data_IF_119996272387
#
_entry.id   IF_119996272387
#
_cell.length_a   1.000
_cell.length_b   1.000
_cell.length_c   1.000
_cell.angle_alpha   90.00
_cell.angle_beta   90.00
_cell.angle_gamma   90.00
#
_symmetry.space_group_name_H-M   'P 1'
#
loop_
_entity.id
_entity.type
_entity.pdbx_description
1 polymer ?
#
# COMPACT_ATOMS: atom_id res chain seq x y z
N UNK A 1 17.63 15.49 0.88
CA UNK A 1 16.78 16.49 0.54
C UNK A 1 17.12 17.05 2.18
N UNK A 2 17.09 18.27 2.54
CA UNK A 2 17.45 18.79 3.82
C UNK A 2 15.84 18.68 4.86
N UNK A 3 16.25 18.13 6.15
CA UNK A 3 14.65 18.22 7.46
C UNK A 3 14.07 19.38 7.76
N UNK A 4 14.71 20.54 6.91
CA UNK A 4 14.13 22.11 7.56
C UNK A 4 12.83 22.30 6.16
N UNK A 5 13.46 21.79 5.02
CA UNK A 5 12.11 22.14 4.17
C UNK A 5 10.84 20.99 4.38
N UNK A 6 11.00 19.66 5.02
CA UNK A 6 10.00 18.92 5.68
C UNK A 6 9.07 19.31 6.88
N UNK A 7 10.21 20.49 7.53
CA UNK A 7 9.39 20.75 8.51
C UNK A 7 8.26 21.77 8.28
N UNK A 8 8.86 23.28 6.85
CA UNK A 8 8.09 24.21 6.55
C UNK A 8 7.08 23.56 6.00
N UNK A 9 7.29 22.16 5.16
CA UNK A 9 5.84 22.12 4.53
C UNK A 9 4.87 21.47 5.26
N UNK A 10 5.20 20.72 6.38
CA UNK A 10 4.33 20.61 7.48
C UNK A 10 3.39 21.51 8.50
N UNK A 11 4.54 22.56 8.45
CA UNK A 11 3.86 24.34 9.21
C UNK A 11 2.92 24.40 7.57
N UNK A 12 3.24 24.52 6.76
CA UNK A 12 2.28 25.21 5.62
C UNK A 12 1.06 24.36 5.74
N UNK A 13 0.97 23.13 5.72
CA UNK A 13 -0.27 22.53 6.19
C UNK A 13 -1.04 22.81 7.26
N UNK A 14 -0.23 22.54 8.03
CA UNK A 14 -0.56 22.75 9.55
C UNK A 14 -1.44 24.51 9.60
N UNK A 15 -0.97 25.54 9.22
CA UNK A 15 -1.66 26.58 8.96
C UNK A 15 -2.94 26.78 8.46
N UNK A 16 -3.49 25.62 7.59
CA UNK A 16 -4.77 25.77 6.82
C UNK A 16 -5.83 25.18 7.57
N UNK A 17 -5.40 24.07 8.37
CA UNK A 17 -6.60 23.39 9.32
C UNK A 17 -6.54 24.38 10.67
N UNK A 18 -5.09 25.37 11.44
CA UNK A 18 -5.51 25.56 12.63
C UNK A 18 -6.48 27.66 12.64
N UNK A 19 -7.33 27.59 11.34
CA UNK A 19 -7.93 28.54 11.28
C UNK A 19 -9.61 27.95 11.42
N UNK A 20 -9.65 26.45 11.60
CA UNK A 20 -10.36 25.78 12.09
C UNK A 20 -10.61 24.93 13.13
N UNK A 21 -10.00 25.89 14.51
CA UNK A 21 -9.36 24.31 15.78
C UNK A 21 -11.03 24.00 16.56
N UNK A 22 -11.83 24.29 15.97
CA UNK A 22 -12.81 24.08 16.46
C UNK A 22 -13.52 22.20 15.80
N UNK A 23 -12.67 22.08 14.51
CA UNK A 23 -13.15 21.33 13.87
C UNK A 23 -11.48 20.20 13.52
N UNK A 24 -10.44 21.03 13.72
CA UNK A 24 -9.37 20.11 13.46
C UNK A 24 -8.28 20.51 14.27
N UNK A 25 -7.71 19.00 15.26
CA UNK A 25 -7.11 18.99 15.66
C UNK A 25 -5.98 18.63 14.89
N UNK A 26 -4.46 19.48 14.92
CA UNK A 26 -2.95 19.23 14.20
C UNK A 26 -2.79 17.55 15.62
N UNK A 27 -2.68 16.64 15.25
CA UNK A 27 -1.61 15.65 15.78
C UNK A 27 -0.18 15.69 15.33
N UNK A 28 0.41 15.52 14.26
CA UNK A 28 1.79 15.51 14.09
C UNK A 28 2.16 14.56 12.73
N UNK A 29 3.48 14.21 12.64
CA UNK A 29 3.87 13.60 11.63
C UNK A 29 3.20 12.43 11.82
N UNK A 30 2.79 11.32 10.48
CA UNK A 30 2.48 10.49 10.18
C UNK A 30 3.38 9.51 9.64
N UNK A 31 4.45 10.18 9.24
CA UNK A 31 5.82 9.63 8.97
C UNK A 31 6.59 10.63 7.43
N UNK A 32 7.31 9.67 6.87
CA UNK A 32 7.91 10.85 5.72
C UNK A 32 8.44 9.37 4.95
N UNK A 33 7.93 9.30 3.56
CA UNK A 33 8.41 8.20 2.57
C UNK A 33 9.02 9.14 1.24
N UNK A 34 9.25 8.20 0.32
CA UNK A 34 10.47 8.33 -0.62
C UNK A 34 9.65 9.75 -1.44
N UNK A 35 7.83 9.40 -1.43
CA UNK A 35 7.56 10.87 -2.37
C UNK A 35 7.15 11.93 -1.30
N UNK A 36 6.94 11.78 -0.15
CA UNK A 36 6.45 13.52 -0.30
C UNK A 36 6.50 13.32 1.55
N UNK A 37 5.68 14.00 2.53
CA UNK A 37 5.32 13.98 3.98
C UNK A 37 3.42 13.23 4.16
N UNK A 38 3.76 12.72 5.29
CA UNK A 38 2.65 12.07 5.87
C UNK A 38 2.54 12.92 7.62
N UNK A 39 1.27 13.71 6.85
CA UNK A 39 1.07 14.46 8.45
C UNK A 39 -0.37 14.05 9.15
N UNK A 40 -0.43 13.88 10.10
CA UNK A 40 -1.88 12.93 10.84
C UNK A 40 -2.62 14.37 11.61
N UNK A 41 -4.53 14.33 11.68
CA UNK A 41 -5.10 15.20 12.06
C UNK A 41 -6.39 14.62 12.72
N UNK A 42 -6.97 15.38 13.51
CA UNK A 42 -8.12 14.48 13.89
C UNK A 42 -9.54 15.91 13.56
N UNK A 43 -10.07 14.68 12.88
CA UNK A 43 -11.26 16.17 12.73
C UNK A 43 -12.39 15.54 13.44
N UNK A 44 -13.18 17.01 13.72
CA UNK A 44 -14.32 16.78 14.76
C UNK A 44 -15.48 17.01 13.84
N UNK A 45 -16.42 15.72 13.61
CA UNK A 45 -17.99 15.91 13.03
C UNK A 45 -18.52 16.81 13.67
N UNK A 46 -19.81 17.13 12.94
CA UNK A 46 -20.90 17.66 13.38
C UNK A 46 -21.45 16.95 13.66
N UNK A 47 -21.63 15.51 13.95
CA UNK A 47 -23.00 14.83 14.90
C UNK A 47 -21.93 14.25 16.26
N UNK A 48 -20.80 14.82 16.72
CA UNK A 48 -20.40 14.57 17.47
C UNK A 48 -19.07 13.58 17.42
N UNK A 49 -19.01 13.33 16.73
CA UNK A 49 -17.65 11.99 16.42
C UNK A 49 -16.63 12.61 15.64
N UNK A 50 -15.74 11.98 16.15
CA UNK A 50 -14.31 12.30 15.27
C UNK A 50 -13.38 11.08 14.53
N UNK A 51 -12.88 11.18 14.01
CA UNK A 51 -11.74 10.61 13.10
C UNK A 51 -10.52 10.97 12.99
N UNK A 52 -9.40 10.34 13.01
CA UNK A 52 -8.41 10.48 12.46
C UNK A 52 -7.67 10.54 11.10
N UNK A 53 -7.18 11.09 10.68
CA UNK A 53 -6.83 11.21 8.88
C UNK A 53 -5.42 11.50 9.24
N UNK A 54 -4.86 11.02 7.60
CA UNK A 54 -3.55 11.72 7.21
C UNK A 54 -3.69 12.24 5.92
N UNK A 55 -2.89 13.45 6.00
CA UNK A 55 -2.45 13.81 4.22
C UNK A 55 -1.37 13.43 4.02
N UNK A 56 -1.21 12.95 2.99
CA UNK A 56 -0.24 12.84 2.06
C UNK A 56 0.56 13.89 1.08
N UNK A 57 1.33 14.45 0.92
CA UNK A 57 1.44 15.99 0.51
C UNK A 57 2.80 15.64 -0.55
N UNK A 58 3.02 15.71 -1.79
CA UNK A 58 4.32 15.67 -2.64
C UNK A 58 5.27 16.55 -2.17
N UNK A 59 6.57 16.50 -1.84
CA UNK A 59 7.52 17.20 -1.85
C UNK A 59 8.57 17.44 -3.07
N UNK A 60 9.40 18.26 -3.36
CA UNK A 60 9.92 18.44 -4.41
C UNK A 60 9.05 18.39 -6.13
N UNK A 61 10.37 17.28 -7.22
CA UNK A 61 9.62 16.92 -7.78
C UNK A 61 8.45 15.78 -8.20
N UNK A 62 8.54 15.07 -6.96
CA UNK A 62 7.70 14.06 -6.67
C UNK A 62 6.37 14.23 -6.78
N UNK A 63 5.28 15.62 -7.48
CA UNK A 63 4.33 15.60 -7.72
C UNK A 63 3.55 14.29 -8.66
N UNK A 64 4.30 14.07 -9.60
CA UNK A 64 4.06 13.17 -10.95
C UNK A 64 3.73 11.90 -10.54
N UNK A 65 4.64 10.95 -9.35
CA UNK A 65 4.49 9.85 -8.95
C UNK A 65 3.23 9.70 -7.88
N UNK A 66 3.09 10.69 -6.82
CA UNK A 66 2.01 11.24 -6.18
C UNK A 66 0.59 11.06 -6.89
N UNK A 67 0.35 11.82 -8.21
CA UNK A 67 -0.54 11.78 -8.89
C UNK A 67 -0.93 10.44 -9.30
N UNK A 68 0.11 9.64 -9.77
CA UNK A 68 -0.16 8.72 -10.27
C UNK A 68 -0.55 7.49 -9.07
N UNK A 69 -0.32 7.67 -7.49
CA UNK A 69 -0.72 6.93 -6.80
C UNK A 69 -1.92 7.20 -6.30
N UNK A 70 -2.52 8.53 -6.54
CA UNK A 70 -3.91 8.87 -6.36
C UNK A 70 -4.61 8.42 -7.01
N UNK A 71 -4.60 8.08 -8.48
CA UNK A 71 -4.90 7.46 -9.67
C UNK A 71 -5.50 6.51 -9.04
N UNK A 72 -4.39 5.23 -9.04
CA UNK A 72 -4.51 3.80 -8.93
C UNK A 72 -5.15 3.55 -7.42
N UNK A 73 -5.19 4.55 -6.31
CA UNK A 73 -5.50 4.02 -5.20
C UNK A 73 -7.06 3.91 -5.46
N UNK A 74 -7.74 5.18 -6.23
CA UNK A 74 -8.88 5.14 -6.43
C UNK A 74 -10.03 4.06 -7.47
N UNK A 75 -8.96 3.78 -7.80
CA UNK A 75 -9.27 2.60 -9.18
C UNK A 75 -9.79 1.00 -8.13
N UNK A 76 -8.95 1.12 -6.90
CA UNK A 76 -8.83 -0.44 -5.85
C UNK A 76 -9.71 0.64 -4.47
N UNK A 77 -10.23 1.33 -4.50
CA UNK A 77 -10.63 1.89 -3.21
C UNK A 77 -12.13 0.98 -3.26
N UNK A 78 -12.38 0.77 -1.75
CA UNK A 78 -13.75 0.21 -1.32
C UNK A 78 -12.97 -1.42 -0.65
N UNK A 79 -11.77 -1.78 -0.78
CA UNK A 79 -11.35 -2.88 -0.22
C UNK A 79 -11.22 -3.07 1.15
N UNK A 80 -11.24 -3.93 1.89
CA UNK A 80 -11.13 -3.74 3.43
C UNK A 80 -9.59 -4.02 3.46
N UNK A 81 -9.12 -4.57 3.06
CA UNK A 81 -7.38 -4.85 3.23
C UNK A 81 -6.84 -4.02 2.33
N UNK A 82 -7.12 -2.58 1.43
CA UNK A 82 -6.69 -1.51 0.96
C UNK A 82 -6.64 -0.50 1.73
N UNK A 83 -6.13 0.60 1.81
CA UNK A 83 -6.09 1.77 2.18
C UNK A 83 -7.04 2.83 1.59
N UNK A 84 -8.18 3.29 2.89
CA UNK A 84 -9.51 4.11 2.40
C UNK A 84 -8.84 5.19 1.75
N UNK A 85 -9.20 6.15 0.49
CA UNK A 85 -9.45 7.85 0.21
C UNK A 85 -10.04 8.19 1.41
N UNK A 86 -10.25 9.37 1.81
CA UNK A 86 -11.38 10.54 2.56
C UNK A 86 -11.49 11.49 1.93
N UNK A 87 -12.85 12.02 2.33
CA UNK A 87 -12.97 13.83 2.18
C UNK A 87 -13.12 14.13 3.20
N UNK A 88 -13.21 15.36 2.75
CA UNK A 88 -13.20 16.77 4.24
C UNK A 88 -14.37 17.42 3.57
N UNK A 89 -15.49 17.58 3.88
CA UNK A 89 -16.59 19.04 3.85
C UNK A 89 -15.52 20.37 3.88
N UNK A 90 -15.44 20.81 2.37
CA UNK A 90 -14.90 22.55 2.75
C UNK A 90 -13.65 21.99 3.09
N UNK A 91 -13.01 21.23 2.62
CA UNK A 91 -11.54 21.08 2.89
C UNK A 91 -10.51 22.17 2.53
N UNK A 92 -9.75 22.92 3.78
CA UNK A 92 -8.87 24.03 3.87
C UNK A 92 -8.04 24.08 3.04
N UNK A 93 -7.51 22.71 2.41
CA UNK A 93 -6.66 22.62 1.51
C UNK A 93 -7.15 23.06 0.30
N UNK A 94 -8.34 22.29 -0.32
CA UNK A 94 -8.88 22.86 -1.56
C UNK A 94 -9.02 24.09 -1.70
N UNK A 95 -9.62 24.48 -0.72
CA UNK A 95 -9.93 26.35 -0.94
C UNK A 95 -8.74 26.87 -1.02
N UNK A 96 -7.56 26.70 -0.29
CA UNK A 96 -5.90 27.01 -0.98
C UNK A 96 -5.72 26.49 -2.26
N UNK A 97 -6.48 26.26 -3.16
CA UNK A 97 -6.49 26.19 -4.49
C UNK A 97 -7.50 26.36 -5.28
N UNK A 98 -6.71 27.38 -6.31
CA UNK A 98 -7.97 27.97 -7.46
C UNK A 98 -8.58 27.44 -8.06
N UNK A 99 -10.19 27.30 -8.10
CA UNK A 99 -10.71 26.56 -8.79
C UNK A 99 -10.56 25.96 -10.29
N UNK A 100 -10.04 26.51 -10.99
CA UNK A 100 -9.91 26.85 -11.86
C UNK A 100 -9.42 25.38 -12.88
N UNK A 101 -8.28 24.65 -11.64
CA UNK A 101 -7.67 23.75 -12.04
C UNK A 101 -8.18 22.18 -11.84
N UNK A 102 -9.81 22.02 -11.17
CA UNK A 102 -9.84 20.56 -10.93
C UNK A 102 -9.99 20.26 -11.96
N UNK A 103 -10.91 21.05 -13.20
CA UNK A 103 -11.62 20.34 -13.80
C UNK A 103 -10.37 19.88 -14.62
N UNK A 104 -9.32 20.97 -15.23
CA UNK A 104 -8.33 20.38 -15.96
C UNK A 104 -7.53 19.06 -15.99
N UNK A 105 -7.71 18.28 -14.92
CA UNK A 105 -6.44 17.14 -14.28
C UNK A 105 -7.98 16.42 -14.42
N UNK A 106 -9.08 16.19 -15.18
CA UNK A 106 -10.29 15.55 -15.67
C UNK A 106 -10.42 15.01 -16.78
N UNK A 107 -10.24 16.33 -17.61
CA UNK A 107 -10.34 16.26 -19.31
C UNK A 107 -9.24 15.68 -19.91
N UNK A 108 -7.99 15.54 -19.34
CA UNK A 108 -6.97 15.48 -19.59
C UNK A 108 -6.80 13.65 -20.00
N UNK A 109 -7.45 13.09 -19.13
CA UNK A 109 -7.25 11.45 -19.39
C UNK A 109 -8.76 10.79 -20.33
N UNK A 110 -9.65 11.79 -20.59
CA UNK A 110 -10.40 10.98 -21.27
C UNK A 110 -10.13 11.04 -23.06
N UNK A 111 -9.36 10.66 -23.14
CA UNK A 111 -8.95 10.09 -24.50
C UNK A 111 -9.38 8.91 -25.40
N UNK A 112 -10.47 8.47 -25.60
CA UNK A 112 -11.23 7.02 -26.20
C UNK A 112 -10.46 6.61 -27.14
N UNK A 113 -10.29 5.36 -27.32
CA UNK A 113 -8.85 5.15 -28.18
C UNK A 113 -9.08 5.69 -29.72
N UNK A 114 -7.97 5.45 -30.40
CA UNK A 114 -7.99 4.44 -31.51
C UNK A 114 -6.06 4.34 -31.88
N UNK A 115 -5.51 3.22 -31.97
CA UNK A 115 -4.28 2.88 -32.68
C UNK A 115 -4.37 3.20 -33.77
N UNK A 116 -3.85 4.11 -34.23
CA UNK A 116 -3.01 4.69 -35.79
C UNK A 116 -2.43 5.49 -35.88
N UNK A 117 -1.41 5.65 -36.47
CA UNK A 117 -0.43 6.49 -36.82
C UNK A 117 0.50 7.58 -35.94
N UNK A 118 1.67 7.76 -36.32
CA UNK A 118 2.75 8.87 -36.11
C UNK A 118 2.04 10.42 -36.03
N UNK A 119 2.55 11.04 -35.04
CA UNK A 119 3.04 12.44 -35.43
C UNK A 119 2.35 13.14 -34.66
N UNK A 120 3.40 14.10 -33.23
CA UNK A 120 3.23 15.32 -32.72
C UNK A 120 2.25 15.31 -31.55
N UNK A 121 1.87 15.04 -30.58
CA UNK A 121 0.84 15.81 -29.51
C UNK A 121 1.08 15.86 -27.79
N UNK A 122 2.78 16.07 -28.19
CA UNK A 122 3.36 15.61 -26.39
C UNK A 122 2.91 16.95 -25.93
N UNK A 123 2.51 17.71 -26.15
CA UNK A 123 2.68 19.46 -25.13
C UNK A 123 1.77 19.68 -24.62
N UNK A 124 0.53 19.25 -23.93
CA UNK A 124 0.45 19.92 -22.84
C UNK A 124 0.98 18.99 -21.23
N UNK A 125 0.55 17.60 -21.33
CA UNK A 125 1.29 17.02 -19.76
C UNK A 125 2.93 17.73 -19.78
N UNK A 126 3.93 17.61 -20.73
CA UNK A 126 5.26 17.96 -20.74
C UNK A 126 5.36 19.36 -20.29
N UNK A 127 4.81 20.49 -20.84
CA UNK A 127 4.82 21.82 -20.51
C UNK A 127 4.25 22.69 -18.87
N UNK A 128 3.13 21.81 -18.29
CA UNK A 128 2.53 21.97 -17.31
C UNK A 128 3.84 20.77 -16.02
N UNK A 129 4.39 19.99 -16.23
CA UNK A 129 5.26 19.28 -15.87
C UNK A 129 6.77 19.72 -15.74
N UNK A 130 6.81 20.28 -16.79
CA UNK A 130 8.81 20.70 -16.92
C UNK A 130 9.08 21.79 -15.94
N UNK A 131 8.13 22.71 -15.88
CA UNK A 131 8.55 24.16 -14.84
C UNK A 131 9.76 24.77 -15.86
N UNK A 132 9.18 25.01 -17.34
CA UNK A 132 10.27 26.02 -18.05
C UNK A 132 9.59 27.29 -17.85
N UNK A 133 10.05 28.24 -17.23
CA UNK A 133 10.62 29.42 -17.02
C UNK A 133 10.42 30.20 -18.64
N UNK A 134 9.49 30.32 -18.96
CA UNK A 134 9.26 31.40 -19.89
C UNK A 134 9.00 32.84 -19.44
N UNK A 135 10.21 33.85 -19.63
CA UNK A 135 10.65 34.75 -19.54
C UNK A 135 9.42 36.13 -19.97
N UNK A 136 8.31 36.17 -19.03
CA UNK A 136 7.79 37.64 -19.09
C UNK A 136 7.06 37.78 -17.76
N UNK A 137 7.51 38.34 -16.73
CA UNK A 137 6.47 39.80 -15.80
C UNK A 137 5.62 39.15 -15.16
N UNK A 138 4.95 37.93 -15.27
CA UNK A 138 3.65 37.35 -14.40
C UNK A 138 3.70 36.62 -13.10
N UNK A 139 3.46 36.82 -11.99
CA UNK A 139 3.67 36.16 -11.09
C UNK A 139 3.38 34.72 -10.77
N UNK A 140 4.39 33.70 -10.67
CA UNK A 140 4.43 32.30 -10.28
C UNK A 140 3.50 32.23 -9.26
N UNK A 141 2.07 32.19 -9.62
CA UNK A 141 1.22 31.42 -8.61
C UNK A 141 1.98 30.15 -8.54
N UNK A 142 2.63 29.59 -7.41
CA UNK A 142 3.16 28.59 -6.90
C UNK A 142 1.12 27.31 -6.92
N UNK A 143 1.18 26.84 -8.03
CA UNK A 143 0.37 25.73 -8.49
C UNK A 143 0.89 25.04 -7.27
N UNK A 144 -0.85 24.60 -6.26
CA UNK A 144 -0.42 23.57 -5.03
C UNK A 144 -0.53 22.15 -5.22
N UNK A 145 0.54 22.15 -5.08
CA UNK A 145 0.95 20.75 -5.29
C UNK A 145 0.28 19.36 -4.61
N UNK A 146 0.18 18.63 -5.25
CA UNK A 146 -1.06 17.52 -5.17
C UNK A 146 -1.32 16.61 -3.36
N UNK A 147 -1.83 16.19 -3.15
CA UNK A 147 -2.04 15.89 -2.38
C UNK A 147 -3.30 14.97 -1.69
N UNK A 148 -2.92 14.20 -1.13
CA UNK A 148 -4.37 13.16 -1.14
C UNK A 148 -4.45 12.78 0.71
N UNK A 149 -5.87 12.40 0.64
CA UNK A 149 -6.56 12.59 2.45
C UNK A 149 -6.81 10.77 2.32
N UNK A 150 -6.05 9.80 3.73
CA UNK A 150 -6.43 8.99 3.90
C UNK A 150 -7.01 8.40 5.37
N UNK A 151 -7.21 7.12 5.61
CA UNK A 151 -7.80 6.93 6.95
C UNK A 151 -6.22 6.80 7.63
N UNK A 152 -6.31 6.88 9.03
CA UNK A 152 -5.43 6.99 9.58
C UNK A 152 -4.98 5.64 10.22
N UNK A 153 -4.14 4.66 9.47
CA UNK A 153 -3.53 3.48 10.39
C UNK A 153 -3.22 3.26 11.49
N UNK A 154 -4.05 2.99 12.89
CA UNK A 154 -4.11 2.98 14.14
C UNK A 154 -2.33 2.32 14.32
N UNK A 155 -2.28 1.79 14.27
CA UNK A 155 -1.27 0.47 15.08
C UNK A 155 0.30 0.60 13.80
N UNK A 156 0.39 1.28 12.59
CA UNK A 156 1.39 1.86 11.99
C UNK A 156 1.26 0.69 10.51
N UNK A 157 2.77 0.53 10.79
CA UNK A 157 2.91 -0.01 9.61
C UNK A 157 3.71 -1.44 9.78
N UNK A 158 3.53 -2.65 8.85
CA UNK A 158 3.78 -3.17 9.45
C UNK A 158 5.60 -3.69 9.72
N UNK A 159 6.23 -3.12 8.97
CA UNK A 159 7.36 -3.60 9.41
C UNK A 159 8.07 -2.87 10.66
N UNK A 160 7.31 -1.86 11.49
CA UNK A 160 7.55 -1.09 12.90
C UNK A 160 7.19 -2.65 13.71
N UNK A 161 6.56 -2.99 13.34
CA UNK A 161 5.62 -4.23 13.91
C UNK A 161 6.79 -5.69 13.90
N UNK A 162 7.20 -5.73 12.83
CA UNK A 162 8.16 -6.91 12.84
C UNK A 162 9.49 -6.64 13.71
N UNK A 163 9.85 -5.23 13.55
CA UNK A 163 10.74 -4.85 13.70
C UNK A 163 10.57 -4.69 15.25
N UNK A 164 9.89 -4.22 15.96
CA UNK A 164 9.05 -4.48 17.10
C UNK A 164 9.32 -5.92 18.27
N UNK A 165 8.59 -7.12 17.27
CA UNK A 165 8.63 -8.23 17.67
C UNK A 165 10.34 -8.72 17.72
N UNK A 166 11.07 -8.59 16.42
CA UNK A 166 12.14 -8.93 16.39
C UNK A 166 13.30 -8.18 17.65
N UNK A 167 13.14 -7.10 18.25
CA UNK A 167 13.74 -6.66 19.04
C UNK A 167 13.37 -7.07 20.90
N UNK A 168 12.28 -7.46 20.30
CA UNK A 168 11.39 -8.14 21.71
C UNK A 168 12.13 -9.67 22.65
N UNK A 169 12.25 -10.50 21.17
CA UNK A 169 13.14 -11.92 20.83
C UNK A 169 14.75 -11.61 21.29
N UNK A 170 15.04 -10.85 20.70
CA UNK A 170 16.84 -10.32 21.08
C UNK A 170 17.00 -10.28 22.54
N UNK A 171 15.85 -9.82 23.33
CA UNK A 171 16.24 -9.05 25.18
C UNK A 171 15.18 -10.11 25.87
N UNK A 172 15.53 -11.49 25.49
CA UNK A 172 15.09 -12.70 26.36
C UNK A 172 13.56 -12.34 27.15
N UNK A 173 12.83 -11.11 26.79
CA UNK A 173 11.29 -10.96 27.42
C UNK A 173 10.52 -12.44 27.08
N UNK A 174 10.66 -13.23 27.88
CA UNK A 174 10.08 -14.46 28.12
C UNK A 174 8.47 -14.29 27.21
N UNK A 175 7.55 -13.74 27.02
CA UNK A 175 6.58 -14.11 26.50
C UNK A 175 6.47 -13.44 25.35
N UNK A 176 7.27 -13.02 24.51
CA UNK A 176 7.61 -13.27 22.82
C UNK A 176 8.25 -14.03 21.95
N UNK A 177 8.05 -15.12 22.56
CA UNK A 177 8.93 -15.90 21.74
C UNK A 177 7.86 -16.82 20.38
N UNK A 178 8.78 -15.38 19.61
CA UNK A 178 8.55 -15.43 17.89
C UNK A 178 7.09 -15.13 17.38
N UNK A 179 6.31 -14.91 16.38
CA UNK A 179 5.26 -14.07 16.22
C UNK A 179 4.40 -16.03 15.91
N UNK A 180 3.64 -15.70 16.38
CA UNK A 180 2.75 -17.44 16.33
C UNK A 180 2.00 -17.46 14.90
N UNK A 181 2.38 -18.56 14.10
CA UNK A 181 2.52 -18.64 12.90
C UNK A 181 0.73 -18.79 12.59
N UNK A 182 0.04 -18.98 13.80
CA UNK A 182 -1.80 -18.09 13.21
C UNK A 182 -1.99 -17.05 12.88
N UNK A 183 -0.87 -16.37 13.23
CA UNK A 183 -0.93 -14.94 13.38
C UNK A 183 -0.06 -14.43 11.91
N UNK A 184 1.40 -15.06 11.41
CA UNK A 184 1.70 -14.80 10.01
C UNK A 184 0.61 -15.29 8.87
N UNK A 185 0.00 -16.61 9.29
CA UNK A 185 -1.20 -17.12 8.11
C UNK A 185 -2.02 -15.96 8.32
N UNK A 186 -2.24 -15.03 8.78
CA UNK A 186 -3.36 -14.46 8.74
C UNK A 186 -2.65 -12.95 8.37
N UNK A 187 -1.76 -12.70 8.33
CA UNK A 187 -0.67 -11.40 7.84
C UNK A 187 -1.01 -12.12 6.42
N UNK A 188 -0.70 -13.15 5.65
CA UNK A 188 -0.20 -13.73 4.90
C UNK A 188 -2.01 -13.96 3.94
N UNK A 189 -2.72 -13.69 4.62
CA UNK A 189 -3.85 -13.75 4.24
C UNK A 189 -4.20 -12.34 3.85
N UNK A 190 -4.33 -11.35 4.79
CA UNK A 190 -4.35 -9.96 4.28
C UNK A 190 -3.80 -9.58 3.04
N UNK A 191 -2.73 -9.79 3.02
CA UNK A 191 -1.72 -9.44 1.43
C UNK A 191 -2.48 -10.27 0.66
N UNK A 192 -2.42 -11.72 0.61
CA UNK A 192 -3.60 -11.98 -0.34
C UNK A 192 -4.93 -11.53 -1.03
N UNK A 193 -5.64 -11.53 0.24
CA UNK A 193 -6.89 -10.21 0.02
C UNK A 193 -6.49 -9.01 -0.60
N UNK A 194 -5.44 -8.26 -0.54
CA UNK A 194 -5.17 -7.10 -1.03
C UNK A 194 -5.15 -7.35 -2.36
N UNK A 195 -4.34 -8.13 -2.73
CA UNK A 195 -3.86 -8.62 -4.15
C UNK A 195 -5.43 -9.07 -5.06
N UNK A 196 -6.22 -9.84 -3.94
CA UNK A 196 -7.77 -10.33 -4.51
C UNK A 196 -8.33 -8.91 -5.11
N UNK A 197 -8.64 -7.33 -4.17
CA UNK A 197 -8.78 -6.79 -4.19
C UNK A 197 -8.32 -5.51 -5.48
N UNK A 198 -6.89 -5.99 -5.65
CA UNK A 198 -6.01 -5.27 -6.68
C UNK A 198 -6.74 -5.87 -8.69
N UNK A 199 -6.72 -7.25 -8.35
CA UNK A 199 -7.31 -8.15 -9.14
C UNK A 199 -8.67 -7.53 -9.86
N UNK A 200 -9.20 -7.70 -8.70
CA UNK A 200 -10.78 -7.36 -8.86
C UNK A 200 -11.56 -6.28 -8.12
N UNK A 201 -11.24 -5.46 -8.16
CA UNK A 201 -11.37 -4.48 -7.61
C UNK A 201 -12.76 -3.68 -7.43
N UNK A 202 -13.44 -3.14 -6.15
CA UNK A 202 -14.87 -3.31 -5.67
C UNK A 202 -15.10 -2.00 -6.38
N UNK A 203 -16.32 -1.75 -7.27
CA UNK A 203 -16.88 -0.70 -7.85
C UNK A 203 -17.87 0.47 -7.06
N UNK A 204 -17.21 0.30 -5.91
CA UNK A 204 -17.76 1.39 -4.96
C UNK A 204 -17.36 2.74 -5.02
N UNK A 205 -18.49 3.44 -5.36
CA UNK A 205 -18.63 4.66 -6.24
C UNK A 205 -18.22 5.85 -4.84
N UNK A 206 -18.35 5.51 -3.89
CA UNK A 206 -18.64 6.38 -2.38
C UNK A 206 -17.40 5.80 -1.83
N UNK A 207 -16.33 6.91 -1.79
CA UNK A 207 -15.44 7.09 -1.14
C UNK A 207 -14.96 6.88 0.52
N UNK A 208 -15.90 7.39 1.22
CA UNK A 208 -16.98 7.29 2.70
C UNK A 208 -17.65 6.34 3.37
N UNK A 209 -17.91 4.97 2.04
CA UNK A 209 -18.63 4.34 2.07
C UNK A 209 -17.61 2.87 2.97
N UNK A 210 -18.43 2.19 3.74
CA UNK A 210 -17.83 1.09 4.23
C UNK A 210 -17.22 -0.13 3.09
N UNK A 211 -15.93 -0.28 3.65
CA UNK A 211 -15.28 -1.31 2.82
C UNK A 211 -15.53 -2.46 2.71
N UNK A 212 -15.61 -3.24 1.77
CA UNK A 212 -15.48 -4.78 1.91
C UNK A 212 -14.83 -5.55 1.62
N UNK A 213 -15.27 -7.01 1.90
CA UNK A 213 -14.05 -7.92 1.77
C UNK A 213 -13.67 -8.93 0.60
N UNK A 214 -12.36 -8.48 0.50
CA UNK A 214 -12.41 -8.83 -0.95
C UNK A 214 -12.56 -10.28 -1.25
N UNK A 215 -13.23 -11.20 -2.43
CA UNK A 215 -13.58 -12.31 -2.54
C UNK A 215 -13.32 -12.12 -4.01
N UNK A 216 -12.65 -13.45 -4.93
CA UNK A 216 -12.14 -13.47 -6.19
C UNK A 216 -13.43 -13.37 -6.99
N UNK A 217 -13.68 -12.90 -8.03
CA UNK A 217 -14.38 -13.57 -8.93
C UNK A 217 -14.31 -14.04 -10.29
N UNK A 218 -14.30 -14.99 -10.09
CA UNK A 218 -14.38 -16.32 -10.72
C UNK A 218 -14.86 -16.12 -12.14
N UNK A 219 -15.88 -15.72 -12.33
CA UNK A 219 -16.35 -15.53 -13.39
C UNK A 219 -15.69 -14.29 -14.38
N UNK A 220 -15.03 -13.48 -13.72
CA UNK A 220 -14.56 -12.33 -14.11
C UNK A 220 -12.55 -12.92 -14.54
N UNK A 221 -12.23 -12.23 -15.65
CA UNK A 221 -10.67 -11.82 -15.94
C UNK A 221 -10.32 -11.03 -14.94
N UNK A 222 -8.98 -10.98 -14.22
CA UNK A 222 -8.55 -10.22 -13.61
C UNK A 222 -7.75 -8.82 -14.08
N UNK A 223 -8.13 -7.69 -13.28
CA UNK A 223 -7.69 -6.60 -14.29
C UNK A 223 -6.76 -6.68 -14.05
N UNK A 224 -5.63 -5.44 -14.92
CA UNK A 224 -4.21 -5.55 -15.41
C UNK A 224 -3.54 -4.70 -14.31
N UNK A 225 -4.14 -4.52 -13.10
CA UNK A 225 -4.01 -3.72 -11.88
C UNK A 225 -2.64 -3.87 -11.03
N UNK A 226 -0.99 -3.67 -11.37
CA UNK A 226 0.15 -4.35 -10.63
C UNK A 226 0.41 -3.41 -9.64
N UNK A 227 0.50 -3.74 -8.54
CA UNK A 227 1.35 -2.80 -7.48
C UNK A 227 2.44 -2.30 -8.02
N UNK A 228 3.43 -2.89 -8.45
CA UNK A 228 4.92 -2.58 -8.57
C UNK A 228 5.64 -2.28 -7.51
N UNK A 229 5.08 -2.36 -6.39
CA UNK A 229 6.13 -1.99 -5.42
C UNK A 229 5.82 -2.81 -3.94
N UNK A 230 5.18 -4.08 -4.34
CA UNK A 230 5.25 -4.90 -3.05
C UNK A 230 6.35 -5.47 -2.33
N UNK A 231 6.96 -4.86 -1.55
CA UNK A 231 8.08 -5.19 -0.86
C UNK A 231 8.16 -5.55 1.04
N UNK A 232 9.32 -6.07 1.45
CA UNK A 232 9.60 -5.94 3.06
C UNK A 232 10.57 -5.60 2.75
N UNK A 233 11.42 -6.05 2.07
CA UNK A 233 13.01 -5.70 1.72
C UNK A 233 13.52 -6.51 0.61
N UNK A 234 13.99 -5.66 -0.66
CA UNK A 234 14.52 -6.76 -1.78
C UNK A 234 15.47 -7.69 -1.96
N UNK A 235 15.73 -8.67 -1.85
CA UNK A 235 17.14 -9.61 -1.72
C UNK A 235 16.79 -10.63 -2.89
N UNK A 236 18.08 -9.67 -3.74
CA UNK A 236 18.33 -10.29 -5.14
C UNK A 236 18.79 -11.35 -5.36
N UNK A 237 18.57 -12.35 -4.68
CA UNK A 237 19.20 -13.99 -4.86
C UNK A 237 17.57 -14.89 -4.74
N UNK A 238 18.23 -15.73 -6.14
CA UNK A 238 17.41 -16.69 -6.63
C UNK A 238 17.79 -18.07 -6.06
N UNK A 239 17.16 -18.81 -5.47
CA UNK A 239 17.72 -20.20 -4.58
C UNK A 239 16.23 -21.29 -5.04
N UNK A 240 17.15 -22.33 -5.65
CA UNK A 240 16.00 -23.67 -6.18
C UNK A 240 15.48 -24.46 -4.44
N UNK A 241 13.94 -24.64 -5.12
CA UNK A 241 13.61 -24.91 -3.92
C UNK A 241 12.67 -26.10 -3.99
N UNK A 242 12.96 -26.99 -3.39
CA UNK A 242 12.57 -28.21 -3.51
C UNK A 242 11.03 -28.61 -1.71
N UNK A 243 9.90 -28.90 -2.45
CA UNK A 243 9.16 -29.51 -1.59
C UNK A 243 8.30 -30.49 -2.12
N UNK A 244 8.11 -31.77 -1.00
CA UNK A 244 7.25 -32.88 -1.33
C UNK A 244 5.62 -32.75 -1.22
N UNK A 245 4.93 -33.23 -1.93
CA UNK A 245 3.61 -33.00 -1.65
C UNK A 245 3.33 -34.80 -1.94
N UNK A 246 3.02 -35.01 -0.72
CA UNK A 246 2.24 -36.60 -0.96
C UNK A 246 3.73 -37.79 -1.66
N UNK A 247 3.47 -38.06 -3.10
CA UNK A 247 4.58 -39.06 -3.34
C UNK A 247 5.19 -38.07 -4.70
N UNK A 248 5.15 -37.45 -4.67
CA UNK A 248 5.84 -36.26 -5.46
C UNK A 248 7.00 -35.55 -5.18
N UNK A 249 8.09 -35.06 -5.61
CA UNK A 249 8.72 -34.43 -5.31
C UNK A 249 8.31 -33.19 -6.52
N UNK A 250 8.27 -31.50 -6.36
CA UNK A 250 8.35 -30.92 -7.20
C UNK A 250 9.79 -29.66 -6.45
N UNK A 251 10.49 -29.23 -7.95
CA UNK A 251 11.18 -28.44 -7.66
C UNK A 251 11.23 -27.54 -8.58
N UNK A 252 11.31 -26.19 -8.14
CA UNK A 252 11.52 -24.76 -9.03
C UNK A 252 12.60 -23.76 -8.45
N UNK A 253 13.24 -22.41 -9.07
CA UNK A 253 13.56 -21.59 -8.25
C UNK A 253 12.36 -20.34 -7.71
N UNK A 254 12.81 -20.00 -6.61
CA UNK A 254 12.44 -19.19 -6.17
C UNK A 254 13.12 -17.66 -5.33
N UNK A 255 12.75 -16.66 -5.61
CA UNK A 255 13.46 -15.16 -4.70
C UNK A 255 13.16 -15.17 -3.66
N UNK A 256 12.14 -16.46 -3.04
CA UNK A 256 11.86 -16.25 -1.70
C UNK A 256 13.01 -16.79 -0.70
N UNK A 257 14.79 -16.66 -0.74
CA UNK A 257 15.73 -17.42 -0.51
C UNK A 257 16.16 -16.91 1.43
N UNK A 258 15.87 -15.81 1.05
CA UNK A 258 15.84 -15.32 2.77
C UNK A 258 15.31 -16.02 3.73
N UNK A 259 14.26 -16.66 3.47
CA UNK A 259 13.39 -17.92 4.02
C UNK A 259 14.00 -19.40 4.63
N UNK A 260 14.62 -19.74 3.04
CA UNK A 260 15.18 -21.39 2.91
C UNK A 260 16.68 -21.52 3.81
N UNK A 261 16.51 -22.97 4.20
CA UNK A 261 17.59 -23.09 5.21
C UNK A 261 18.78 -22.78 4.15
N UNK A 262 20.09 -22.19 4.55
CA UNK A 262 21.62 -21.95 3.82
C UNK A 262 22.02 -23.33 3.34
N UNK A 263 23.04 -23.26 2.64
CA UNK A 263 23.98 -24.38 2.00
C UNK A 263 24.10 -25.36 2.85
N UNK A 264 24.33 -25.03 4.33
CA UNK A 264 24.61 -25.92 5.51
C UNK A 264 23.68 -26.48 6.37
N UNK A 265 22.82 -26.58 5.36
CA UNK A 265 20.85 -26.90 5.86
C UNK A 265 20.48 -26.44 7.35
N UNK A 266 21.16 -24.97 7.39
CA UNK A 266 20.82 -23.86 8.82
C UNK A 266 19.18 -23.41 8.43
N UNK A 267 18.12 -23.73 8.58
CA UNK A 267 17.00 -22.84 8.71
C UNK A 267 17.14 -21.77 9.35
N UNK A 268 16.82 -20.63 8.83
CA UNK A 268 16.88 -19.08 9.77
C UNK A 268 15.54 -18.92 10.16
N UNK A 269 14.33 -20.01 10.13
CA UNK A 269 13.09 -19.73 10.50
C UNK A 269 12.85 -21.29 10.82
N UNK A 270 13.26 -21.86 11.59
CA UNK A 270 12.91 -23.47 12.04
C UNK A 270 11.40 -23.55 12.53
N UNK A 271 11.00 -22.19 13.60
CA UNK A 271 9.36 -21.83 14.02
C UNK A 271 8.67 -21.33 12.70
N UNK A 272 8.87 -21.10 11.46
CA UNK A 272 7.96 -21.01 10.36
C UNK A 272 7.25 -22.39 10.21
N UNK A 273 5.91 -22.35 9.72
CA UNK A 273 5.16 -23.36 9.53
C UNK A 273 5.38 -23.49 8.47
N UNK A 274 6.26 -24.85 7.76
CA UNK A 274 6.42 -25.24 6.81
C UNK A 274 5.24 -25.17 5.39
N UNK A 275 3.77 -25.48 5.97
CA UNK A 275 2.98 -25.01 4.60
C UNK A 275 3.36 -24.00 4.33
N UNK A 276 3.77 -22.65 5.13
CA UNK A 276 3.17 -21.28 5.03
C UNK A 276 4.78 -20.95 4.31
N UNK A 277 5.77 -21.39 4.64
CA UNK A 277 7.03 -21.35 4.17
C UNK A 277 6.63 -21.69 2.37
N UNK A 278 6.76 -22.95 2.43
CA UNK A 278 6.57 -23.24 0.79
C UNK A 278 5.20 -22.85 0.06
N UNK A 279 4.43 -22.42 0.22
CA UNK A 279 3.39 -21.08 -0.27
C UNK A 279 4.03 -19.98 -0.30
N UNK A 280 4.67 -19.51 0.43
CA UNK A 280 5.34 -18.30 0.12
C UNK A 280 6.21 -18.46 -1.20
N UNK A 281 7.32 -19.38 -0.81
CA UNK A 281 7.99 -19.67 -1.84
C UNK A 281 7.60 -19.80 -3.22
N UNK A 282 6.44 -20.60 -3.16
CA UNK A 282 5.81 -20.70 -4.32
C UNK A 282 5.11 -19.33 -5.20
N UNK A 283 4.49 -18.84 -4.82
CA UNK A 283 4.29 -17.39 -4.41
C UNK A 283 5.10 -16.58 -5.58
N UNK A 284 6.44 -16.62 -4.85
CA UNK A 284 8.11 -16.10 -5.49
C UNK A 284 8.67 -16.76 -6.29
N UNK A 285 8.45 -17.85 -6.88
CA UNK A 285 8.63 -19.00 -7.77
C UNK A 285 9.24 -18.03 -9.21
N UNK A 286 10.84 -18.21 -9.80
CA UNK A 286 11.07 -17.45 -10.93
C UNK A 286 9.96 -17.81 -12.18
N UNK A 287 9.68 -19.02 -12.21
CA UNK A 287 8.68 -19.18 -13.74
C UNK A 287 7.43 -19.08 -12.99
N UNK A 288 6.36 -18.03 -13.76
CA UNK A 288 5.35 -17.42 -13.58
C UNK A 288 4.09 -19.16 -13.42
N UNK A 289 4.38 -20.22 -14.27
CA UNK A 289 3.68 -21.32 -14.27
C UNK A 289 3.86 -22.24 -13.07
N UNK A 290 4.72 -21.64 -12.16
CA UNK A 290 5.01 -22.45 -10.53
C UNK A 290 4.34 -21.61 -9.94
N UNK A 291 3.91 -20.29 -9.98
CA UNK A 291 3.29 -19.58 -9.38
C UNK A 291 1.20 -19.78 -9.16
N UNK A 292 0.91 -19.74 -7.73
CA UNK A 292 0.06 -20.42 -7.82
C UNK A 292 -1.26 -19.25 -8.50
N UNK A 293 -2.39 -19.66 -9.03
CA UNK A 293 -3.27 -19.26 -9.48
C UNK A 293 -3.70 -18.26 -8.14
N UNK A 294 -4.30 -16.95 -8.30
CA UNK A 294 -4.65 -15.99 -7.20
C UNK A 294 -6.54 -16.29 -6.85
N UNK A 295 -6.89 -17.48 -7.53
CA UNK A 295 -7.90 -17.49 -6.88
C UNK A 295 -7.81 -18.93 -6.12
N UNK A 296 -7.57 -19.85 -6.34
CA UNK A 296 -7.07 -21.08 -6.19
C UNK A 296 -5.76 -20.77 -4.35
N UNK A 297 -4.80 -19.50 -4.49
CA UNK A 297 -4.04 -19.24 -3.45
C UNK A 297 -5.10 -18.59 -2.27
N UNK A 298 -5.76 -17.79 -2.78
CA UNK A 298 -7.17 -17.64 -2.20
C UNK A 298 -7.37 -18.75 -0.79
N UNK A 299 -8.65 -19.50 -1.96
CA UNK A 299 -9.05 -20.63 -1.25
C UNK A 299 -8.64 -21.37 -0.28
N UNK A 300 -6.78 -21.88 -0.65
CA UNK A 300 -6.36 -22.42 0.22
C UNK A 300 -6.12 -21.82 1.36
N UNK A 301 -5.12 -20.59 1.25
CA UNK A 301 -4.87 -19.56 2.37
C UNK A 301 -6.38 -19.32 3.94
N UNK A 302 -7.62 -19.14 2.72
CA UNK A 302 -8.67 -18.92 3.35
C UNK A 302 -9.36 -20.31 4.19
N UNK A 303 -8.61 -21.45 3.74
CA UNK A 303 -9.18 -22.76 4.46
C UNK A 303 -8.34 -23.27 5.77
N UNK A 304 -6.96 -22.86 5.06
CA UNK A 304 -5.57 -22.82 6.42
C UNK A 304 -6.08 -21.92 7.61
N UNK A 305 -6.79 -20.87 7.21
CA UNK A 305 -6.97 -19.61 8.03
C UNK A 305 -8.13 -19.93 9.06
N UNK A 306 -9.04 -20.25 8.63
CA UNK A 306 -10.34 -20.60 9.14
C UNK A 306 -10.88 -22.17 9.67
N UNK A 307 -10.12 -23.18 8.89
CA UNK A 307 -10.26 -24.41 9.51
C UNK A 307 -9.68 -24.96 10.61
N UNK A 308 -8.91 -24.04 10.52
CA UNK A 308 -7.71 -24.77 11.80
C UNK A 308 -7.80 -23.92 13.41
N UNK A 309 -8.42 -24.83 13.95
CA UNK A 309 -8.50 -24.51 15.41
C UNK A 309 -6.98 -24.23 16.36
N UNK A 310 -7.72 -24.06 17.60
CA UNK A 310 -6.20 -23.69 18.42
C UNK A 310 -5.17 -24.89 18.63
N UNK A 311 -5.98 -26.32 18.77
CA UNK A 311 -4.93 -27.78 18.72
C UNK A 311 -3.58 -27.56 17.46
N UNK A 312 -4.60 -27.22 16.22
CA UNK A 312 -3.26 -27.64 14.82
C UNK A 312 -2.66 -26.83 15.62
N UNK A 313 -2.54 -25.29 15.79
CA UNK A 313 -1.04 -24.44 16.17
C UNK A 313 -0.78 -24.49 16.99
N UNK A 314 -0.85 -25.20 18.34
CA UNK A 314 -0.28 -25.70 19.13
C UNK A 314 0.79 -26.85 19.38
N UNK A 315 0.32 -27.90 18.27
CA UNK A 315 1.58 -28.61 18.13
C UNK A 315 2.85 -28.54 17.04
N UNK A 316 2.18 -26.71 16.70
CA UNK A 316 3.32 -26.23 15.57
C UNK A 316 3.91 -25.39 16.07
N UNK A 317 4.33 -25.43 17.85
CA UNK A 317 4.80 -24.38 18.42
C UNK A 317 6.17 -24.45 18.74
N UNK A 318 6.90 -25.53 17.92
CA UNK A 318 8.48 -25.93 17.92
C UNK A 318 8.93 -25.50 17.05
#
# INVERSE_FOLDING_TARGET
>A
MNSDQYARQRDQIRTYFDQEPTRFEWIGSAGSGGYGICSALKEFLPDGKERKLVIKRAIGGESAALLVEIERLKQIQGGKHIVQTRTISNNPLQRAVPLDLVGAFSDATLGSGDESSRSEGSGSLSAILSGRSASSGQSTMAYPKPFMIMEFIENGVLSDFIDKAGKARDLDLMLCRSIPNRVLWRFFFCLVRACVGMAWPNQLNDPDGEPVLEEPRRDEEPGNFTHTDLSIENGEWHRSYSRISGDDEYYYDTDASAILPDDEGKNPFPYLDPDLRDKICECMAVDEEDRPDLAGLFDYVKDKVLSRGAEYWFERRH
#
